data_IF_353535669458
#
_entry.id   IF_353535669458
#
_cell.length_a   1.000
_cell.length_b   1.000
_cell.length_c   1.000
_cell.angle_alpha   90.00
_cell.angle_beta   90.00
_cell.angle_gamma   90.00
#
_symmetry.space_group_name_H-M   'P 1'
#
loop_
_entity.id
_entity.type
_entity.pdbx_description
1 polymer ?
#
# COMPACT_ATOMS: atom_id res chain seq x y z
N UNK A 1 -13.35 -9.41 -28.34
CA UNK A 1 -14.92 -9.89 -28.13
C UNK A 1 -14.69 -9.74 -26.17
N UNK A 2 -14.36 -10.06 -25.36
CA UNK A 2 -13.80 -9.85 -23.89
C UNK A 2 -13.93 -8.59 -23.62
N UNK A 3 -12.76 -8.31 -24.85
CA UNK A 3 -11.73 -6.39 -23.74
C UNK A 3 -12.65 -5.79 -24.29
N UNK A 4 -13.78 -5.70 -25.33
CA UNK A 4 -14.79 -4.89 -25.57
C UNK A 4 -16.14 -5.23 -25.00
N UNK A 5 -16.24 -5.93 -24.71
CA UNK A 5 -17.49 -6.49 -23.89
C UNK A 5 -17.51 -5.88 -22.37
N UNK A 6 -15.87 -5.65 -21.52
CA UNK A 6 -15.64 -4.90 -20.67
C UNK A 6 -15.46 -3.77 -20.90
N UNK A 7 -14.94 -2.92 -21.40
CA UNK A 7 -15.23 -1.49 -22.08
C UNK A 7 -16.20 -0.92 -22.29
N UNK A 8 -17.23 -1.48 -22.86
CA UNK A 8 -18.24 -1.12 -22.72
C UNK A 8 -19.30 -1.17 -21.23
N UNK A 9 -18.73 -2.06 -20.78
CA UNK A 9 -19.49 -2.36 -19.21
C UNK A 9 -19.11 -1.68 -18.54
N UNK A 10 -17.45 -1.18 -18.19
CA UNK A 10 -17.04 -0.07 -17.83
C UNK A 10 -17.51 1.35 -18.22
N UNK A 11 -17.94 1.58 -19.06
CA UNK A 11 -18.43 3.19 -19.50
C UNK A 11 -19.94 3.08 -19.32
N UNK A 12 -20.73 1.85 -19.13
CA UNK A 12 -22.29 2.19 -18.82
C UNK A 12 -22.09 1.89 -17.01
N UNK A 13 -21.38 1.25 -16.40
CA UNK A 13 -20.91 1.47 -15.12
C UNK A 13 -20.59 3.27 -14.38
N UNK A 14 -19.47 3.61 -15.22
CA UNK A 14 -19.28 4.77 -14.62
C UNK A 14 -20.06 5.98 -14.58
N UNK A 15 -21.41 5.71 -16.03
CA UNK A 15 -22.09 6.59 -16.12
C UNK A 15 -23.65 6.84 -15.31
N UNK A 16 -23.22 5.65 -15.04
CA UNK A 16 -24.56 5.32 -14.05
C UNK A 16 -24.47 5.49 -12.66
N UNK A 17 -22.76 5.12 -12.15
CA UNK A 17 -22.52 5.32 -10.68
C UNK A 17 -22.43 7.24 -10.77
N UNK A 18 -21.91 7.70 -11.91
CA UNK A 18 -22.00 9.11 -11.30
C UNK A 18 -23.36 10.23 -11.78
N UNK A 19 -24.72 9.55 -12.35
CA UNK A 19 -25.42 9.96 -12.20
C UNK A 19 -26.28 10.10 -10.88
N UNK A 20 -25.99 8.50 -9.97
CA UNK A 20 -26.51 8.33 -8.56
C UNK A 20 -25.92 9.26 -7.75
N UNK A 21 -24.87 9.96 -8.47
CA UNK A 21 -23.43 10.61 -6.97
C UNK A 21 -22.81 9.42 -6.25
N UNK A 22 -22.98 8.72 -6.77
CA UNK A 22 -21.87 7.40 -6.46
C UNK A 22 -20.44 8.17 -5.32
N UNK A 23 -20.33 7.73 -3.88
CA UNK A 23 -19.34 8.64 -3.45
C UNK A 23 -18.22 8.42 -3.70
N UNK A 24 -17.71 6.85 -3.98
CA UNK A 24 -16.57 5.69 -4.34
C UNK A 24 -16.44 6.41 -5.53
N UNK A 25 -17.30 6.42 -6.53
CA UNK A 25 -16.78 6.78 -7.94
C UNK A 25 -16.22 8.30 -8.15
N UNK A 26 -16.63 8.71 -7.34
CA UNK A 26 -16.85 10.45 -6.96
C UNK A 26 -14.97 10.89 -6.39
N UNK A 27 -15.03 10.11 -5.49
CA UNK A 27 -13.43 10.02 -4.44
C UNK A 27 -12.39 9.52 -5.72
N UNK A 28 -12.68 8.95 -5.89
CA UNK A 28 -11.73 7.88 -7.56
C UNK A 28 -11.81 9.11 -8.53
N UNK A 29 -12.39 9.84 -8.57
CA UNK A 29 -12.57 10.31 -10.02
C UNK A 29 -11.81 11.77 -10.04
N UNK A 30 -11.87 12.41 -8.51
CA UNK A 30 -11.48 13.62 -7.79
C UNK A 30 -9.54 13.54 -7.68
N UNK A 31 -8.75 11.89 -7.09
CA UNK A 31 -7.99 12.02 -7.10
C UNK A 31 -6.91 11.37 -8.84
N UNK A 32 -7.88 10.84 -9.34
CA UNK A 32 -6.94 9.91 -10.72
C UNK A 32 -7.83 10.91 -11.70
N UNK A 33 -8.66 11.48 -11.80
CA UNK A 33 -9.62 12.01 -12.84
C UNK A 33 -10.26 10.72 -13.83
N UNK A 34 -11.39 11.19 -14.13
CA UNK A 34 -12.03 10.16 -15.27
C UNK A 34 -11.14 9.23 -16.20
N UNK A 35 -10.48 9.85 -17.01
CA UNK A 35 -9.48 9.06 -17.71
C UNK A 35 -8.31 8.12 -17.48
N UNK A 36 -7.90 8.79 -15.66
CA UNK A 36 -7.05 7.55 -15.18
C UNK A 36 -8.10 6.94 -14.56
N UNK A 37 -9.15 6.87 -14.27
CA UNK A 37 -9.60 6.08 -13.31
C UNK A 37 -9.97 4.83 -14.50
N UNK A 38 -10.63 5.31 -15.31
CA UNK A 38 -10.87 4.26 -16.50
C UNK A 38 -9.75 3.52 -16.89
N UNK A 39 -8.51 3.61 -17.17
CA UNK A 39 -6.94 3.26 -17.60
C UNK A 39 -6.51 2.14 -16.40
N UNK A 40 -7.35 2.39 -15.07
CA UNK A 40 -6.76 1.60 -13.66
C UNK A 40 -8.14 1.00 -13.85
N UNK A 41 -8.72 0.54 -13.61
CA UNK A 41 -9.81 -0.26 -13.97
C UNK A 41 -9.29 -1.74 -14.92
N UNK A 42 -9.18 -0.60 -16.76
CA UNK A 42 -9.13 -1.74 -17.66
C UNK A 42 -7.52 -2.17 -16.96
N UNK A 43 -6.70 -1.88 -16.22
CA UNK A 43 -5.42 -2.57 -15.78
C UNK A 43 -5.68 -3.96 -15.16
N UNK A 44 -6.83 -3.86 -13.96
CA UNK A 44 -7.17 -4.62 -13.38
C UNK A 44 -8.32 -5.89 -13.52
N UNK A 45 -8.76 -5.71 -14.91
CA UNK A 45 -9.52 -6.30 -15.54
C UNK A 45 -9.36 -7.88 -15.44
N UNK A 46 -8.27 -8.59 -16.25
CA UNK A 46 -7.77 -10.03 -16.13
C UNK A 46 -8.30 -10.45 -14.40
N UNK A 47 -8.03 -9.76 -13.58
CA UNK A 47 -8.30 -10.24 -12.20
C UNK A 47 -8.93 -10.04 -11.51
N UNK A 48 -10.31 -9.25 -12.26
CA UNK A 48 -11.55 -8.10 -11.44
C UNK A 48 -12.09 -9.26 -10.39
N UNK A 49 -12.76 -10.26 -10.79
CA UNK A 49 -13.22 -11.48 -10.21
C UNK A 49 -12.71 -12.19 -8.76
N UNK A 50 -11.14 -11.98 -8.74
CA UNK A 50 -10.21 -12.66 -7.87
C UNK A 50 -10.25 -11.19 -6.82
N UNK A 51 -9.93 -10.13 -7.80
CA UNK A 51 -9.93 -9.02 -6.50
C UNK A 51 -11.31 -8.46 -5.64
N UNK A 52 -12.24 -8.80 -6.48
CA UNK A 52 -13.74 -8.57 -6.31
C UNK A 52 -14.51 -9.50 -5.01
N UNK A 53 -13.46 -10.40 -4.88
CA UNK A 53 -13.81 -12.09 -4.16
C UNK A 53 -13.04 -11.73 -2.84
N UNK A 54 -12.25 -10.97 -2.56
CA UNK A 54 -11.52 -10.16 -1.56
C UNK A 54 -12.33 -9.23 -0.72
N UNK A 55 -12.06 -10.34 0.53
CA UNK A 55 -13.19 -9.35 1.48
C UNK A 55 -12.66 -7.82 2.17
N UNK A 56 -11.50 -7.89 2.03
CA UNK A 56 -11.25 -6.57 2.42
C UNK A 56 -9.47 -6.15 2.19
N UNK A 57 -9.29 -5.53 1.13
CA UNK A 57 -8.10 -5.06 0.24
C UNK A 57 -7.31 -4.29 1.59
N UNK A 58 -7.74 -3.98 2.05
CA UNK A 58 -7.17 -2.67 3.21
C UNK A 58 -6.18 -3.61 4.81
N UNK A 59 -6.64 -5.30 4.55
CA UNK A 59 -5.85 -6.02 5.52
C UNK A 59 -4.02 -5.56 5.55
N UNK A 60 -3.70 -5.26 4.43
CA UNK A 60 -2.07 -5.78 4.02
C UNK A 60 -1.65 -4.14 4.96
N UNK A 61 -2.41 -3.16 4.63
CA UNK A 61 -1.73 -1.68 5.28
C UNK A 61 -2.44 -2.04 6.57
N UNK A 62 -3.73 -2.13 7.01
CA UNK A 62 -3.55 -2.23 8.13
C UNK A 62 -3.07 -3.04 9.06
N UNK A 63 -1.88 -4.26 8.95
CA UNK A 63 -1.24 -5.41 9.07
C UNK A 63 0.16 -4.59 9.46
N UNK A 64 0.55 -3.75 7.98
CA UNK A 64 1.35 -2.91 8.39
C UNK A 64 1.47 -1.97 9.79
N UNK A 65 0.44 -1.21 9.73
CA UNK A 65 0.08 -0.40 10.86
C UNK A 65 0.46 -1.23 12.25
N UNK A 66 0.02 -2.27 12.47
CA UNK A 66 1.15 -2.87 14.01
C UNK A 66 2.46 -2.74 14.50
N UNK A 67 2.96 -2.67 12.98
CA UNK A 67 4.59 -2.23 12.87
C UNK A 67 5.01 -1.26 13.73
N UNK A 68 4.60 -0.41 13.54
CA UNK A 68 4.23 1.19 13.42
C UNK A 68 5.00 1.01 15.51
N UNK A 69 4.61 0.02 16.23
CA UNK A 69 5.09 0.76 17.75
C UNK A 69 6.49 0.38 17.99
N UNK A 70 6.95 -0.92 17.04
CA UNK A 70 8.03 -1.41 17.27
C UNK A 70 8.77 -0.80 16.35
N UNK A 71 8.91 -0.29 15.26
CA UNK A 71 9.55 0.62 14.07
C UNK A 71 9.98 1.85 15.36
N UNK A 72 9.00 2.19 15.65
CA UNK A 72 9.36 3.84 16.74
C UNK A 72 10.32 3.07 17.63
N UNK A 73 10.28 2.20 18.22
CA UNK A 73 11.02 1.66 19.48
C UNK A 73 12.16 1.58 18.83
N UNK A 74 12.44 0.75 17.85
CA UNK A 74 14.09 0.66 17.24
C UNK A 74 14.42 1.53 16.61
N UNK A 75 13.93 2.72 16.12
CA UNK A 75 14.07 3.88 15.88
C UNK A 75 15.12 4.69 16.92
N UNK A 76 14.20 4.62 18.19
CA UNK A 76 14.64 5.24 19.24
C UNK A 76 16.32 4.83 20.05
N UNK A 77 15.67 3.41 19.64
CA UNK A 77 17.13 2.76 20.29
C UNK A 77 18.37 2.40 19.47
N UNK A 78 18.03 2.67 18.06
CA UNK A 78 19.44 2.78 17.38
C UNK A 78 19.85 4.50 17.25
N UNK A 79 19.19 5.50 17.53
CA UNK A 79 19.59 6.83 17.68
C UNK A 79 20.03 7.19 19.57
N UNK A 80 19.45 5.81 20.52
CA UNK A 80 20.22 6.21 21.68
C UNK A 80 21.70 5.70 21.59
N UNK A 81 21.31 4.51 21.06
CA UNK A 81 23.01 3.64 21.03
C UNK A 81 23.84 4.63 20.34
N UNK A 82 23.91 5.11 19.47
CA UNK A 82 24.61 5.88 18.09
C UNK A 82 24.98 7.06 19.20
N UNK A 83 24.54 7.72 19.71
CA UNK A 83 25.00 8.77 20.61
C UNK A 83 26.16 8.01 22.05
N UNK A 84 25.25 7.15 22.66
CA UNK A 84 26.04 6.51 23.49
C UNK A 84 27.80 5.84 23.43
N UNK A 85 27.28 5.44 22.27
CA UNK A 85 28.85 4.56 21.66
C UNK A 85 29.18 5.73 20.78
N UNK A 86 29.19 7.08 21.10
CA UNK A 86 30.10 8.30 20.33
C UNK A 86 31.68 8.00 20.26
N UNK A 87 32.13 7.56 21.76
CA UNK A 87 33.35 8.04 22.15
C UNK A 87 34.37 6.49 21.41
N UNK A 88 33.42 5.20 21.23
CA UNK A 88 33.73 4.43 20.99
C UNK A 88 33.86 3.95 19.31
N UNK A 89 33.07 4.93 18.87
CA UNK A 89 32.69 4.44 17.24
C UNK A 89 33.33 6.17 16.49
N UNK A 90 33.98 6.95 17.33
CA UNK A 90 34.52 7.74 16.17
C UNK A 90 35.61 8.48 17.24
N UNK A 91 36.89 9.33 16.35
CA UNK A 91 37.77 9.68 16.74
C UNK A 91 37.48 11.29 17.17
N UNK A 92 38.08 11.50 18.30
CA UNK A 92 37.53 12.95 18.94
C UNK A 92 37.71 14.43 18.08
N UNK A 93 38.53 14.33 17.08
CA UNK A 93 38.94 15.19 15.83
C UNK A 93 37.75 15.37 14.83
N UNK A 94 37.42 13.56 14.40
CA UNK A 94 36.39 13.95 13.47
C UNK A 94 35.62 14.48 13.15
N UNK A 95 34.76 14.37 11.72
CA UNK A 95 33.88 15.41 11.26
C UNK A 95 32.53 14.58 11.59
N UNK A 96 32.53 13.34 11.87
CA UNK A 96 31.62 12.02 12.68
C UNK A 96 31.43 12.18 13.95
N UNK A 97 32.33 12.88 14.28
CA UNK A 97 32.67 13.19 16.06
C UNK A 97 31.48 14.58 16.44
N UNK A 98 32.13 15.41 15.57
CA UNK A 98 31.07 16.61 15.21
C UNK A 98 29.38 16.33 15.32
N UNK A 99 29.14 15.77 14.10
CA UNK A 99 28.20 15.37 13.74
C UNK A 99 27.11 14.91 14.99
N UNK A 100 28.08 13.63 15.60
CA UNK A 100 27.27 12.76 16.89
C UNK A 100 26.87 13.66 18.15
N UNK A 101 28.23 15.03 18.15
CA UNK A 101 27.84 15.92 18.83
C UNK A 101 26.42 16.57 18.69
N UNK A 102 26.31 17.05 17.66
CA UNK A 102 25.03 17.65 17.11
C UNK A 102 24.07 17.11 17.29
N UNK A 103 24.10 15.64 16.82
CA UNK A 103 22.90 14.67 17.48
C UNK A 103 22.36 14.82 18.91
N UNK A 104 23.56 14.62 19.29
CA UNK A 104 23.42 14.49 21.05
C UNK A 104 23.12 15.81 21.65
N UNK A 105 22.96 16.77 20.83
CA UNK A 105 22.47 18.15 21.59
C UNK A 105 20.77 17.89 21.78
N UNK A 106 20.57 17.79 20.58
CA UNK A 106 19.30 17.68 20.04
C UNK A 106 18.30 16.49 20.29
N UNK A 107 19.04 15.52 21.25
CA UNK A 107 18.32 14.41 21.30
C UNK A 107 16.95 14.09 22.02
N UNK A 108 16.83 15.14 23.15
CA UNK A 108 15.52 15.14 23.67
C UNK A 108 14.35 15.41 22.94
N UNK A 109 14.70 16.20 21.99
CA UNK A 109 14.08 17.19 20.56
C UNK A 109 13.46 16.08 20.30
N UNK A 110 14.33 15.32 19.46
CA UNK A 110 14.50 14.20 18.20
C UNK A 110 13.38 13.13 19.66
N UNK A 111 13.81 12.16 20.36
CA UNK A 111 12.69 11.51 20.92
C UNK A 111 11.35 12.17 21.31
N UNK A 112 11.13 13.02 21.53
CA UNK A 112 9.99 13.90 21.54
C UNK A 112 9.50 13.98 20.26
N UNK A 113 10.07 14.19 19.28
CA UNK A 113 9.27 14.34 18.17
C UNK A 113 8.76 12.66 17.36
N UNK A 114 9.63 11.60 17.99
CA UNK A 114 9.57 10.50 17.38
C UNK A 114 8.33 9.63 18.10
N UNK A 115 8.11 10.51 19.83
CA UNK A 115 7.19 9.81 20.23
C UNK A 115 5.55 10.83 19.70
N UNK A 116 5.46 11.75 18.38
CA UNK A 116 4.36 12.20 18.37
C UNK A 116 3.98 11.33 17.69
N UNK A 117 2.36 11.59 17.22
CA UNK A 117 1.56 11.09 16.40
C UNK A 117 0.63 11.99 14.96
N UNK A 118 0.35 11.99 14.38
CA UNK A 118 1.67 10.87 13.24
C UNK A 118 3.60 11.44 13.89
N UNK A 119 4.39 10.51 13.58
CA UNK A 119 5.70 10.39 14.11
C UNK A 119 6.17 11.59 13.25
N UNK A 120 6.87 12.83 13.90
CA UNK A 120 8.07 13.14 13.06
C UNK A 120 9.28 13.24 13.18
N UNK A 121 9.59 12.91 12.04
CA UNK A 121 11.27 12.53 11.79
C UNK A 121 12.25 13.19 11.52
N UNK A 122 11.14 14.96 10.96
CA UNK A 122 12.07 15.75 10.35
C UNK A 122 13.44 16.44 10.99
N UNK A 123 13.67 16.53 12.35
CA UNK A 123 14.56 17.10 12.87
C UNK A 123 15.99 15.93 12.86
N UNK A 124 15.55 14.71 13.09
CA UNK A 124 16.37 13.51 13.10
C UNK A 124 16.74 12.98 11.29
N UNK A 125 16.28 13.58 10.50
CA UNK A 125 16.25 13.49 9.19
C UNK A 125 17.25 14.53 8.86
N UNK A 126 17.49 15.55 9.31
CA UNK A 126 18.27 16.91 9.12
C UNK A 126 19.83 16.50 9.38
N UNK A 127 19.57 16.02 10.92
CA UNK A 127 20.59 15.56 11.48
C UNK A 127 21.48 14.39 10.98
N UNK A 128 20.31 13.64 10.06
CA UNK A 128 21.20 12.56 9.45
C UNK A 128 21.76 12.78 7.98
N UNK A 129 21.19 13.93 7.56
CA UNK A 129 21.48 14.31 6.47
C UNK A 129 22.93 14.19 5.29
N UNK A 130 24.03 14.71 6.29
CA UNK A 130 25.48 14.74 6.26
C UNK A 130 26.59 13.77 6.90
N UNK A 131 25.35 12.80 7.38
CA UNK A 131 26.42 11.84 8.30
C UNK A 131 26.53 10.25 7.66
N UNK A 132 28.28 10.65 7.06
CA UNK A 132 28.27 9.21 6.22
C UNK A 132 28.40 8.09 6.74
N UNK A 133 27.65 7.11 6.44
CA UNK A 133 27.91 5.44 6.97
C UNK A 133 29.02 5.02 6.69
N UNK A 134 30.34 4.97 7.43
CA UNK A 134 31.41 4.89 7.41
C UNK A 134 32.38 4.10 8.74
N UNK A 135 33.18 3.10 8.55
CA UNK A 135 33.60 3.02 9.48
C UNK A 135 32.78 2.50 10.81
N UNK A 136 32.77 2.30 11.84
CA UNK A 136 32.32 1.46 13.11
C UNK A 136 30.69 1.66 13.39
N UNK A 137 30.35 3.23 12.60
CA UNK A 137 29.13 3.83 13.13
C UNK A 137 28.00 3.35 11.43
N UNK A 138 28.92 2.60 10.76
CA UNK A 138 28.23 2.36 9.62
C UNK A 138 27.00 1.61 9.59
N UNK A 139 26.99 0.10 10.39
CA UNK A 139 26.00 -0.32 10.59
C UNK A 139 24.54 0.39 11.25
N UNK A 140 24.57 1.59 12.35
CA UNK A 140 24.24 1.91 13.42
C UNK A 140 23.27 3.30 12.53
N UNK A 141 24.30 3.64 11.67
CA UNK A 141 23.65 4.87 10.77
C UNK A 141 22.75 4.30 9.45
N UNK A 142 23.16 3.27 8.79
CA UNK A 142 21.81 2.30 8.14
C UNK A 142 20.88 2.31 8.41
N UNK A 143 20.71 1.33 10.15
CA UNK A 143 19.89 1.20 10.38
C UNK A 143 18.98 2.34 10.75
N UNK A 144 19.46 3.56 11.22
CA UNK A 144 18.26 4.62 11.38
C UNK A 144 17.57 5.10 10.21
N UNK A 145 18.68 4.99 8.90
CA UNK A 145 18.30 5.32 7.63
C UNK A 145 17.16 4.36 7.29
N UNK A 146 17.17 3.17 7.45
CA UNK A 146 16.31 1.77 7.06
C UNK A 146 15.16 2.04 7.58
N UNK A 147 14.84 2.08 9.07
CA UNK A 147 13.66 2.46 10.15
C UNK A 147 13.18 3.70 9.73
N UNK A 148 13.73 4.50 9.67
CA UNK A 148 13.14 5.91 8.90
C UNK A 148 12.45 5.77 8.05
N UNK A 149 13.01 5.16 6.87
CA UNK A 149 12.18 4.75 5.67
C UNK A 149 10.87 3.88 5.31
N UNK A 150 11.15 2.80 6.25
CA UNK A 150 10.18 1.71 6.69
C UNK A 150 8.92 2.50 7.09
N UNK A 151 9.56 3.74 8.65
CA UNK A 151 8.16 3.99 8.93
C UNK A 151 7.70 5.17 7.82
N UNK A 152 8.38 5.92 7.34
CA UNK A 152 7.34 6.82 5.97
C UNK A 152 6.53 5.91 4.85
N UNK A 153 7.25 4.87 5.04
CA UNK A 153 6.22 3.96 4.01
C UNK A 153 5.05 3.86 4.16
N UNK A 154 5.11 3.16 6.02
CA UNK A 154 4.46 2.63 6.71
C UNK A 154 3.13 3.86 7.18
N UNK A 155 3.63 5.01 6.78
CA UNK A 155 2.64 6.21 7.13
C UNK A 155 1.83 6.94 5.73
N UNK A 156 2.72 5.88 4.62
CA UNK A 156 2.00 6.15 3.43
C UNK A 156 0.75 4.86 3.44
N UNK A 157 1.46 3.65 3.58
CA UNK A 157 0.04 2.72 3.54
C UNK A 157 -1.07 3.10 4.36
N UNK A 158 -0.88 3.64 5.36
CA UNK A 158 -1.77 4.01 6.58
C UNK A 158 -3.10 5.10 5.89
N UNK A 159 -2.40 6.07 5.46
CA UNK A 159 -3.09 7.46 4.86
C UNK A 159 -3.95 7.15 3.26
N UNK A 160 -3.08 5.37 2.89
CA UNK A 160 -3.86 4.93 1.87
C UNK A 160 -5.22 4.10 2.10
N UNK A 161 -5.19 3.81 3.35
CA UNK A 161 -6.37 2.92 3.66
C UNK A 161 -7.68 3.50 2.95
N UNK A 162 -8.31 4.67 3.30
CA UNK A 162 -9.40 5.53 2.75
C UNK A 162 -10.07 5.37 1.04
N UNK A 163 -8.56 5.07 0.71
CA UNK A 163 -8.37 5.14 -0.72
C UNK A 163 -9.02 3.95 -1.49
N UNK A 164 -8.05 2.75 -0.05
CA UNK A 164 -8.11 1.58 -0.80
C UNK A 164 -9.35 1.04 -0.61
N UNK A 165 -9.97 1.43 0.33
CA UNK A 165 -11.86 1.16 0.51
C UNK A 165 -12.41 1.40 -0.24
N UNK A 166 -12.39 3.11 -1.19
CA UNK A 166 -13.13 3.21 -2.24
C UNK A 166 -13.13 2.12 -3.23
N UNK A 167 -12.01 2.05 -3.38
CA UNK A 167 -11.34 1.39 -4.74
C UNK A 167 -11.97 -0.41 -4.75
N UNK A 168 -11.92 -0.85 -3.26
CA UNK A 168 -12.79 -2.01 -2.84
C UNK A 168 -14.07 -2.23 -3.22
N UNK A 169 -14.70 -0.67 -2.95
CA UNK A 169 -16.06 -0.85 -3.62
C UNK A 169 -16.76 -0.34 -4.78
N UNK A 170 -16.03 0.15 -5.80
CA UNK A 170 -16.04 0.16 -6.62
C UNK A 170 -15.82 -1.00 -8.03
N UNK A 171 -14.63 -1.59 -7.49
CA UNK A 171 -14.47 -3.17 -7.98
C UNK A 171 -15.37 -3.93 -7.88
N UNK A 172 -15.74 -4.39 -6.52
CA UNK A 172 -17.41 -4.84 -5.83
C UNK A 172 -18.58 -4.39 -7.21
N UNK A 173 -18.71 -3.33 -7.04
CA UNK A 173 -19.96 -2.78 -8.12
C UNK A 173 -19.48 -3.20 -9.42
N UNK A 174 -18.63 -2.49 -9.69
CA UNK A 174 -18.21 -3.41 -11.22
C UNK A 174 -18.28 -4.67 -11.92
N UNK A 175 -17.38 -5.57 -11.11
CA UNK A 175 -17.39 -7.07 -11.03
C UNK A 175 -19.29 -7.57 -11.08
N UNK A 176 -20.14 -6.84 -9.68
CA UNK A 176 -21.78 -7.10 -10.19
C UNK A 176 -22.07 -6.80 -11.17
N UNK A 177 -21.77 -5.48 -11.23
CA UNK A 177 -22.38 -5.30 -13.31
C UNK A 177 -22.20 -5.60 -14.00
N UNK A 178 -20.85 -5.87 -14.21
CA UNK A 178 -20.41 -6.95 -15.31
C UNK A 178 -20.96 -8.17 -15.57
N UNK A 179 -21.21 -8.55 -14.19
CA UNK A 179 -22.44 -10.17 -14.11
C UNK A 179 -23.34 -9.96 -14.61
N UNK A 180 -24.57 -9.03 -14.11
CA UNK A 180 -25.15 -8.79 -14.60
C UNK A 180 -25.49 -8.51 -16.09
N UNK A 181 -25.13 -7.42 -16.38
CA UNK A 181 -24.70 -7.15 -17.83
C UNK A 181 -24.48 -8.72 -18.99
N UNK A 182 -23.48 -9.54 -18.01
CA UNK A 182 -23.86 -10.83 -18.72
C UNK A 182 -24.53 -11.82 -18.83
N UNK A 183 -25.69 -11.74 -18.01
CA UNK A 183 -26.75 -12.84 -17.48
C UNK A 183 -28.04 -12.23 -18.71
N UNK A 184 -28.00 -10.69 -18.65
CA UNK A 184 -29.13 -10.07 -19.59
C UNK A 184 -28.58 -9.79 -21.08
N UNK A 185 -27.54 -10.19 -21.71
CA UNK A 185 -26.95 -10.04 -22.97
C UNK A 185 -26.68 -11.69 -22.95
N UNK A 186 -26.79 -12.60 -22.50
CA UNK A 186 -26.74 -14.25 -22.87
C UNK A 186 -24.81 -14.26 -22.97
N UNK A 187 -24.07 -13.73 -22.43
CA UNK A 187 -23.20 -13.24 -23.10
C UNK A 187 -21.70 -14.24 -22.29
N UNK A 188 -20.88 -15.15 -22.65
CA UNK A 188 -20.02 -15.85 -21.96
C UNK A 188 -18.61 -15.38 -22.51
N UNK A 189 -17.65 -15.27 -21.66
CA UNK A 189 -16.21 -15.38 -22.22
C UNK A 189 -15.46 -16.81 -22.20
N UNK A 190 -14.50 -16.95 -22.47
CA UNK A 190 -13.88 -18.00 -22.56
C UNK A 190 -13.88 -18.13 -21.04
N UNK A 191 -13.09 -17.69 -20.19
CA UNK A 191 -13.00 -17.94 -18.91
C UNK A 191 -13.74 -18.37 -18.29
N UNK A 192 -15.14 -17.50 -18.85
CA UNK A 192 -16.97 -18.01 -17.84
C UNK A 192 -17.16 -19.90 -18.28
N UNK A 193 -16.68 -19.63 -19.83
CA UNK A 193 -16.72 -21.31 -20.13
C UNK A 193 -15.69 -22.45 -19.34
N UNK A 194 -14.69 -21.71 -19.18
CA UNK A 194 -13.22 -22.85 -18.74
C UNK A 194 -14.26 -22.84 -17.11
N UNK A 195 -14.39 -21.69 -16.18
CA UNK A 195 -14.70 -22.08 -14.71
C UNK A 195 -16.64 -22.81 -14.83
N UNK A 196 -17.03 -23.06 -15.45
CA UNK A 196 -18.22 -23.71 -16.06
C UNK A 196 -17.85 -24.97 -16.10
N UNK A 197 -16.92 -25.21 -17.32
CA UNK A 197 -16.48 -26.55 -17.36
C UNK A 197 -15.60 -27.45 -15.81
N UNK A 198 -14.75 -26.71 -15.42
CA UNK A 198 -14.57 -27.15 -14.17
C UNK A 198 -15.63 -27.04 -12.61
N UNK A 199 -16.38 -26.57 -12.85
CA UNK A 199 -17.60 -26.92 -11.55
C UNK A 199 -18.21 -27.81 -12.57
N UNK A 200 -18.70 -27.69 -13.44
CA UNK A 200 -19.45 -29.18 -14.23
C UNK A 200 -18.12 -30.26 -13.92
N UNK A 201 -17.27 -30.23 -14.12
CA UNK A 201 -16.25 -31.93 -13.48
C UNK A 201 -16.37 -31.87 -12.52
N UNK A 202 -16.11 -30.82 -11.45
CA UNK A 202 -16.05 -31.29 -9.91
C UNK A 202 -17.78 -31.50 -9.05
N UNK A 203 -18.73 -30.52 -9.60
CA UNK A 203 -19.95 -31.31 -9.36
C UNK A 203 -20.49 -32.50 -9.64
N UNK A 204 -20.38 -33.15 -10.71
CA UNK A 204 -21.00 -34.26 -11.41
C UNK A 204 -19.75 -35.45 -11.48
N UNK A 205 -19.87 -36.23 -10.90
CA UNK A 205 -18.77 -37.49 -10.92
C UNK A 205 -19.41 -38.16 -12.15
N UNK A 206 -20.41 -38.60 -12.64
CA UNK A 206 -20.55 -39.24 -13.76
C UNK A 206 -19.97 -38.38 -14.86
N UNK A 207 -19.88 -37.51 -15.03
CA UNK A 207 -19.68 -36.73 -16.25
C UNK A 207 -18.29 -36.69 -16.31
N UNK A 208 -17.18 -36.24 -15.25
CA UNK A 208 -15.98 -36.82 -14.61
C UNK A 208 -15.35 -38.09 -15.08
N UNK A 209 -16.30 -38.84 -14.93
CA UNK A 209 -15.93 -40.52 -15.26
C UNK A 209 -15.85 -40.87 -16.54
N UNK A 210 -16.62 -40.02 -17.55
CA UNK A 210 -16.90 -40.16 -18.88
C UNK A 210 -15.52 -39.53 -19.72
N UNK A 211 -14.66 -38.19 -19.53
CA UNK A 211 -13.81 -37.70 -19.45
C UNK A 211 -12.69 -38.34 -19.21
#
# INVERSE_FOLDING_TARGET
EGTEFLQNCLQKYLRQALKEDNTAVLQLVQVYGFNGLVRQIESLSENLADIAAEKDLTIPYRQSGRHLGELREQLCLAVTQLIQDKNNLTSAKSKGRQQLDELSSAQEEILQQLAEDPVNTTLLEAKMAGMRAAGKIKELVNEIRDNMGALKNLYIDLEAIPLVEQWQVVLQEFAAFCKQEKQENDFLTYNDLELLAVKLLSENPAVRSYY
#
